data_IF_391041335470
#
_entry.id   IF_391041335470
#
_cell.length_a   1.000
_cell.length_b   1.000
_cell.length_c   1.000
_cell.angle_alpha   90.00
_cell.angle_beta   90.00
_cell.angle_gamma   90.00
#
_symmetry.space_group_name_H-M   'P 1'
#
loop_
_entity.id
_entity.type
_entity.pdbx_description
1 polymer ?
#
# COMPACT_ATOMS: atom_id res chain seq x y z
N UNK A 1 53.97 39.89 -45.50
CA UNK A 1 53.81 38.26 -45.05
C UNK A 1 52.13 38.39 -44.61
N UNK A 2 51.22 38.22 -45.21
CA UNK A 2 49.78 38.14 -45.41
C UNK A 2 49.41 36.45 -45.56
N UNK A 3 49.34 35.91 -44.47
CA UNK A 3 48.86 34.56 -44.28
C UNK A 3 47.07 34.31 -44.45
N UNK A 4 47.18 33.80 -45.71
CA UNK A 4 45.81 33.07 -46.21
C UNK A 4 45.15 32.39 -45.17
N UNK A 5 44.08 32.46 -44.79
CA UNK A 5 43.03 32.04 -43.63
C UNK A 5 42.21 31.04 -44.59
N UNK A 6 42.35 29.57 -45.01
CA UNK A 6 41.80 29.62 -45.76
C UNK A 6 40.17 29.32 -45.24
N UNK A 7 39.00 30.00 -46.04
CA UNK A 7 37.34 29.39 -45.72
C UNK A 7 37.45 28.19 -45.93
N UNK A 8 36.72 27.67 -44.56
CA UNK A 8 35.92 25.69 -44.22
C UNK A 8 34.38 26.03 -45.10
N UNK A 9 34.69 25.31 -46.00
CA UNK A 9 33.21 25.39 -46.90
C UNK A 9 32.28 24.73 -45.74
N UNK A 10 31.17 24.78 -45.79
CA UNK A 10 29.78 24.02 -44.66
C UNK A 10 29.63 22.27 -45.47
N UNK A 11 29.72 21.69 -44.62
CA UNK A 11 29.58 20.28 -44.63
C UNK A 11 28.37 20.18 -45.65
N UNK A 12 28.09 19.38 -46.82
CA UNK A 12 26.29 19.51 -47.34
C UNK A 12 26.51 18.34 -46.95
N UNK A 13 25.27 18.25 -45.97
CA UNK A 13 24.55 17.06 -45.24
C UNK A 13 23.58 16.58 -46.61
N UNK A 14 24.29 15.33 -47.27
CA UNK A 14 23.13 14.41 -48.01
C UNK A 14 22.12 14.43 -47.82
N UNK A 15 21.07 14.50 -48.60
CA UNK A 15 19.44 14.83 -48.56
C UNK A 15 18.88 13.23 -48.62
N UNK A 16 20.16 12.69 -49.41
CA UNK A 16 19.51 10.90 -49.49
C UNK A 16 19.82 10.22 -47.88
N UNK A 17 20.68 10.76 -47.33
CA UNK A 17 20.80 10.30 -45.87
C UNK A 17 19.73 10.81 -45.28
N UNK A 18 19.56 12.06 -44.91
CA UNK A 18 18.27 12.48 -44.41
C UNK A 18 16.85 12.14 -44.48
N UNK A 19 16.56 11.87 -46.14
CA UNK A 19 15.37 10.91 -45.81
C UNK A 19 15.45 9.58 -45.59
N UNK A 20 16.75 9.05 -45.72
CA UNK A 20 16.88 7.69 -44.79
C UNK A 20 16.36 7.61 -43.86
N UNK A 21 17.11 8.59 -42.77
CA UNK A 21 16.86 8.63 -41.29
C UNK A 21 15.39 9.27 -41.23
N UNK A 22 14.72 10.31 -41.68
CA UNK A 22 13.23 10.23 -41.64
C UNK A 22 12.88 9.30 -41.78
N UNK A 23 12.70 8.13 -42.93
CA UNK A 23 11.39 7.10 -43.23
C UNK A 23 11.58 5.93 -41.63
N UNK A 24 13.24 5.63 -41.52
CA UNK A 24 13.32 4.89 -40.27
C UNK A 24 12.89 5.79 -39.08
N UNK A 25 12.98 7.18 -38.64
CA UNK A 25 12.58 7.48 -37.51
C UNK A 25 10.64 7.27 -37.44
N UNK A 26 10.03 7.52 -38.82
CA UNK A 26 8.60 7.59 -38.94
C UNK A 26 8.28 5.73 -38.78
N UNK A 27 9.11 4.59 -39.39
CA UNK A 27 8.72 3.04 -39.32
C UNK A 27 9.02 2.65 -37.67
N UNK A 28 9.98 3.43 -36.67
CA UNK A 28 9.87 3.22 -35.88
C UNK A 28 9.23 3.82 -34.81
N UNK A 29 8.65 4.66 -34.90
CA UNK A 29 8.04 5.83 -34.27
C UNK A 29 7.19 4.94 -33.84
N UNK A 30 5.96 4.17 -34.31
CA UNK A 30 4.86 3.67 -33.32
C UNK A 30 5.13 2.37 -32.54
N UNK A 31 5.98 1.46 -33.14
CA UNK A 31 7.18 0.67 -32.11
C UNK A 31 7.75 1.25 -31.09
N UNK A 32 8.21 2.32 -31.02
CA UNK A 32 8.83 2.82 -29.67
C UNK A 32 7.19 3.65 -28.91
N UNK A 33 6.57 3.71 -29.41
CA UNK A 33 5.50 4.49 -28.74
C UNK A 33 4.57 3.43 -27.31
N UNK A 34 4.36 2.35 -28.27
CA UNK A 34 3.89 1.10 -27.89
C UNK A 34 5.13 0.58 -26.67
N UNK A 35 6.51 0.35 -26.92
CA UNK A 35 7.43 0.86 -25.91
C UNK A 35 7.42 1.47 -24.42
N UNK A 36 6.92 2.85 -25.00
CA UNK A 36 7.15 3.88 -23.92
C UNK A 36 5.76 3.83 -22.76
N UNK A 37 4.40 2.81 -23.35
CA UNK A 37 3.39 2.99 -22.64
C UNK A 37 3.27 1.24 -22.20
N UNK A 38 3.99 0.32 -22.72
CA UNK A 38 4.62 -0.36 -21.90
C UNK A 38 5.28 -0.33 -20.75
N UNK A 39 6.50 0.86 -20.52
CA UNK A 39 7.35 1.24 -19.78
C UNK A 39 6.39 2.28 -18.67
N UNK A 40 5.59 3.26 -18.99
CA UNK A 40 4.71 3.80 -18.13
C UNK A 40 4.06 2.67 -17.48
N UNK A 41 3.23 1.82 -18.14
CA UNK A 41 1.94 1.13 -17.58
C UNK A 41 2.85 0.12 -16.58
N UNK A 42 4.24 -0.53 -16.79
CA UNK A 42 5.20 -0.70 -15.73
C UNK A 42 5.69 0.13 -14.04
N UNK A 43 5.78 1.28 -14.80
CA UNK A 43 6.27 2.43 -13.90
C UNK A 43 5.12 2.60 -13.01
N UNK A 44 4.03 2.42 -13.26
CA UNK A 44 2.66 2.93 -12.53
C UNK A 44 2.50 1.82 -11.50
N UNK A 45 3.05 0.43 -12.28
CA UNK A 45 2.63 -0.75 -11.39
C UNK A 45 3.75 -0.20 -10.50
N UNK A 46 5.08 0.02 -10.77
CA UNK A 46 6.37 -0.03 -9.51
C UNK A 46 5.74 1.17 -8.52
N UNK A 47 5.01 2.30 -9.04
CA UNK A 47 4.81 3.16 -7.86
C UNK A 47 3.74 3.03 -6.89
N UNK A 48 2.38 1.97 -7.84
CA UNK A 48 1.32 1.43 -7.20
C UNK A 48 2.05 0.57 -6.17
N UNK A 49 3.14 -0.93 -6.35
CA UNK A 49 3.75 -1.51 -5.61
C UNK A 49 4.64 -0.80 -4.54
N UNK A 50 5.21 0.34 -4.66
CA UNK A 50 5.66 1.14 -4.09
C UNK A 50 4.93 1.67 -2.56
N UNK A 51 4.02 2.59 -3.16
CA UNK A 51 3.12 2.95 -2.00
C UNK A 51 2.26 1.81 -1.50
N UNK A 52 1.87 0.05 -2.01
CA UNK A 52 1.34 -0.23 -1.28
C UNK A 52 2.64 -0.70 -0.40
N UNK A 53 4.04 -1.42 -0.77
CA UNK A 53 4.79 -1.69 0.16
C UNK A 53 5.20 -0.22 1.21
N UNK A 54 4.99 0.65 1.05
CA UNK A 54 5.11 1.51 2.15
C UNK A 54 4.23 1.74 2.70
N UNK A 55 3.05 1.44 2.57
CA UNK A 55 1.79 1.41 3.78
C UNK A 55 2.00 0.00 4.27
N UNK A 56 2.06 -0.92 3.68
CA UNK A 56 2.58 -2.51 3.88
C UNK A 56 3.69 -2.23 5.52
N UNK A 57 4.64 -1.70 5.00
CA UNK A 57 5.76 -1.34 5.77
C UNK A 57 5.16 -0.68 6.97
N UNK A 58 4.79 0.17 7.16
CA UNK A 58 3.78 0.49 7.94
C UNK A 58 2.90 -0.22 9.11
N UNK A 59 2.94 -1.28 8.69
CA UNK A 59 2.04 -2.35 9.32
C UNK A 59 2.67 -2.73 10.81
N UNK A 60 1.91 -1.89 11.89
CA UNK A 60 2.54 -2.17 13.12
C UNK A 60 1.75 -3.40 13.94
N UNK A 61 2.01 -4.82 13.79
CA UNK A 61 1.73 -5.61 14.93
C UNK A 61 2.90 -5.94 16.27
N UNK A 62 2.02 -6.19 17.05
CA UNK A 62 2.86 -6.15 18.28
C UNK A 62 3.62 -7.24 18.42
N UNK A 63 3.58 -8.54 17.81
CA UNK A 63 4.18 -9.34 17.37
C UNK A 63 5.51 -9.19 17.07
N UNK A 64 5.59 -7.84 16.02
CA UNK A 64 6.87 -7.91 15.26
C UNK A 64 7.42 -6.54 14.85
N UNK A 65 8.84 -6.88 16.24
CA UNK A 65 10.18 -5.95 15.98
C UNK A 65 10.68 -6.03 15.22
N UNK A 66 10.45 -4.80 13.91
CA UNK A 66 10.58 -4.88 12.62
C UNK A 66 11.95 -4.30 12.88
N UNK A 67 13.03 -5.53 13.71
CA UNK A 67 14.08 -5.50 13.83
C UNK A 67 14.55 -6.89 12.38
N UNK A 68 14.19 -6.45 10.91
CA UNK A 68 14.72 -7.28 9.90
C UNK A 68 16.25 -6.61 9.94
N UNK A 69 17.54 -7.42 9.98
CA UNK A 69 18.17 -6.74 9.78
C UNK A 69 18.58 -7.03 8.15
N UNK A 70 17.92 -7.28 7.46
CA UNK A 70 18.17 -7.72 5.97
C UNK A 70 17.31 -6.23 5.31
N UNK A 71 16.62 -5.95 6.27
CA UNK A 71 15.66 -4.15 5.39
C UNK A 71 16.41 -3.20 5.95
N UNK A 72 17.24 -3.02 7.25
CA UNK A 72 18.34 -2.38 7.51
C UNK A 72 19.48 -1.89 6.33
N UNK A 73 19.43 -2.54 5.55
CA UNK A 73 20.43 -2.75 4.84
C UNK A 73 19.78 -2.12 3.00
N UNK A 74 18.79 -2.02 2.75
CA UNK A 74 18.16 -1.73 1.83
C UNK A 74 17.85 -0.01 1.58
N UNK A 75 17.55 0.41 2.90
CA UNK A 75 17.30 1.66 2.74
C UNK A 75 17.67 2.80 3.77
N UNK A 76 19.17 2.90 3.66
CA UNK A 76 19.30 3.76 4.42
C UNK A 76 19.62 5.39 5.01
N UNK A 77 19.04 5.77 4.05
CA UNK A 77 18.02 6.99 3.95
C UNK A 77 16.88 7.22 5.47
N UNK A 78 16.27 5.71 5.60
CA UNK A 78 15.81 6.26 6.44
C UNK A 78 16.49 5.81 8.19
N UNK A 79 18.02 5.97 8.53
CA UNK A 79 19.06 5.70 9.67
C UNK A 79 18.65 6.56 10.88
N UNK A 80 18.04 7.92 9.89
CA UNK A 80 18.00 9.39 10.92
C UNK A 80 16.73 9.60 11.14
N UNK A 81 15.20 9.27 10.60
CA UNK A 81 14.18 9.56 11.10
C UNK A 81 13.88 9.42 12.76
N UNK A 82 14.06 9.58 13.58
CA UNK A 82 14.19 9.67 15.04
C UNK A 82 11.82 8.93 15.35
N UNK A 83 11.38 8.93 13.95
CA UNK A 83 10.36 8.12 13.91
C UNK A 83 9.88 6.82 14.64
N UNK A 84 11.27 6.05 14.14
CA UNK A 84 11.65 4.61 14.01
C UNK A 84 11.71 4.48 15.55
N UNK A 85 12.90 5.08 16.15
CA UNK A 85 13.55 4.70 17.28
C UNK A 85 12.33 4.92 18.24
N UNK A 86 11.30 5.87 18.26
CA UNK A 86 10.04 6.04 18.86
C UNK A 86 9.09 4.57 18.99
N UNK A 87 9.05 4.35 17.98
CA UNK A 87 8.17 2.97 17.83
C UNK A 87 8.88 2.17 18.47
N UNK A 88 9.96 1.79 18.11
CA UNK A 88 10.53 0.79 18.80
C UNK A 88 10.72 0.70 20.27
N UNK A 89 11.35 1.51 21.10
CA UNK A 89 11.65 1.46 22.58
C UNK A 89 10.01 2.22 23.06
N UNK A 90 8.82 2.70 22.79
CA UNK A 90 7.61 2.98 23.39
C UNK A 90 6.87 1.55 23.29
N UNK A 91 7.19 0.63 22.75
CA UNK A 91 5.90 -0.42 22.61
C UNK A 91 5.36 -0.49 23.95
N UNK A 92 3.83 -0.80 24.14
CA UNK A 92 3.54 -0.82 25.65
C UNK A 92 3.89 -1.79 26.51
N UNK A 93 4.26 -2.13 27.17
CA UNK A 93 4.28 -3.20 28.44
C UNK A 93 2.93 -3.92 28.28
N UNK A 94 1.70 -3.15 28.23
CA UNK A 94 0.50 -4.03 28.08
C UNK A 94 0.39 -3.86 26.54
N UNK A 95 0.73 -4.26 25.56
CA UNK A 95 0.32 -4.75 24.24
C UNK A 95 -0.35 -5.73 24.27
N UNK A 96 -1.83 -5.69 24.22
CA UNK A 96 -3.00 -6.47 24.42
C UNK A 96 -3.09 -6.68 22.70
N UNK A 97 -2.31 -7.85 22.10
CA UNK A 97 -2.63 -8.85 21.38
C UNK A 97 -4.33 -8.97 20.34
N UNK A 98 -5.52 -8.97 21.49
CA UNK A 98 -6.49 -9.08 21.22
C UNK A 98 -7.26 -7.78 21.70
N UNK A 99 -8.33 -7.73 20.84
CA UNK A 99 -9.23 -6.15 21.49
C UNK A 99 -10.78 -6.54 20.46
N UNK A 100 -12.07 -5.83 21.27
CA UNK A 100 -12.76 -5.27 20.82
C UNK A 100 -12.50 -4.65 19.66
N UNK A 101 -13.48 -4.68 18.45
CA UNK A 101 -13.06 -3.50 17.51
C UNK A 101 -12.81 -1.98 18.08
N UNK A 102 -13.97 -1.57 18.91
CA UNK A 102 -13.41 -0.29 19.63
C UNK A 102 -12.29 -0.35 20.35
N UNK A 103 -11.85 -1.15 21.29
CA UNK A 103 -10.53 -0.86 21.83
C UNK A 103 -9.60 -1.26 20.57
N UNK A 104 -9.25 -1.63 19.55
CA UNK A 104 -8.54 -1.76 18.80
C UNK A 104 -8.48 -0.65 17.83
N UNK A 105 -9.75 0.06 17.18
CA UNK A 105 -9.77 1.37 16.80
C UNK A 105 -9.18 2.09 17.46
N UNK A 106 -8.84 2.32 19.14
CA UNK A 106 -9.19 3.29 19.95
C UNK A 106 -7.44 3.24 20.33
N UNK A 107 -6.84 2.29 20.45
CA UNK A 107 -5.07 1.18 20.61
C UNK A 107 -4.43 2.45 19.33
N UNK A 108 -5.03 1.99 18.02
CA UNK A 108 -4.17 2.25 16.73
C UNK A 108 -4.26 3.96 17.38
N UNK A 109 -5.00 4.91 17.24
CA UNK A 109 -5.52 6.21 17.73
C UNK A 109 -4.42 7.01 18.79
N UNK A 110 -4.32 5.73 19.45
CA UNK A 110 -3.93 6.41 20.92
C UNK A 110 -2.30 6.67 20.73
N UNK A 111 -1.88 5.31 19.53
CA UNK A 111 -0.73 6.05 19.37
C UNK A 111 -0.32 6.14 17.76
N UNK A 112 -0.91 7.21 17.37
CA UNK A 112 -1.28 8.23 15.94
C UNK A 112 -1.09 7.23 15.04
N UNK A 113 -1.51 6.07 14.68
CA UNK A 113 -1.96 5.24 13.89
C UNK A 113 -3.33 4.93 13.56
N UNK A 114 -3.48 4.40 12.28
CA UNK A 114 -5.23 4.08 12.33
C UNK A 114 -5.28 2.72 11.90
N UNK A 115 -6.58 2.28 12.18
CA UNK A 115 -6.87 0.72 12.09
C UNK A 115 -6.94 0.38 11.03
N UNK A 116 -6.44 -0.69 9.94
CA UNK A 116 -5.85 -0.75 9.01
C UNK A 116 -7.56 -0.69 7.89
N UNK A 117 -6.89 0.10 6.86
CA UNK A 117 -7.61 0.16 6.04
C UNK A 117 -7.53 -0.88 4.22
N UNK A 118 -8.16 -1.60 3.72
CA UNK A 118 -8.04 -2.40 2.80
C UNK A 118 -8.10 -1.63 1.37
N UNK A 119 -7.77 -1.03 0.26
CA UNK A 119 -7.84 -0.16 -0.47
C UNK A 119 -8.00 -0.87 -1.80
N UNK A 120 -7.35 -1.44 -1.60
CA UNK A 120 -6.49 -2.46 -3.12
C UNK A 120 -6.37 -3.74 -3.42
N UNK A 121 -6.60 -4.47 -4.18
CA UNK A 121 -6.37 -6.26 -4.22
C UNK A 121 -4.84 -6.56 -3.66
N UNK A 122 -3.98 -5.60 -4.48
CA UNK A 122 -2.46 -5.76 -3.56
C UNK A 122 -2.41 -5.67 -2.15
N UNK A 123 -2.92 -4.84 -1.34
CA UNK A 123 -2.87 -4.55 -0.28
C UNK A 123 -3.57 -5.78 0.33
N UNK A 124 -4.69 -6.26 0.12
CA UNK A 124 -5.48 -7.68 0.09
C UNK A 124 -4.51 -8.56 0.26
N UNK A 125 -3.87 -8.98 -0.49
CA UNK A 125 -2.89 -9.93 -0.78
C UNK A 125 -1.76 -9.96 0.17
N UNK A 126 -0.83 -8.45 0.59
CA UNK A 126 0.14 -8.54 1.45
C UNK A 126 -0.45 -8.75 2.92
N UNK A 127 -1.58 -8.53 3.34
CA UNK A 127 -1.71 -8.66 4.80
C UNK A 127 -2.33 -10.08 4.94
N UNK A 128 -2.82 -11.10 3.75
CA UNK A 128 -3.27 -12.08 3.82
C UNK A 128 -1.98 -13.22 3.87
N UNK A 129 -1.06 -12.85 3.36
CA UNK A 129 0.42 -13.21 3.11
C UNK A 129 1.33 -12.72 4.51
N UNK A 130 1.19 -12.02 5.14
CA UNK A 130 1.39 -11.43 6.89
C UNK A 130 0.87 -12.29 7.46
N UNK A 131 -0.31 -12.48 7.80
CA UNK A 131 -1.00 -13.11 8.56
C UNK A 131 -1.23 -14.87 8.47
N UNK A 132 -0.77 -15.34 7.22
CA UNK A 132 -0.10 -17.02 6.84
C UNK A 132 1.21 -16.68 7.59
N UNK A 133 2.05 -15.96 7.37
CA UNK A 133 3.11 -16.08 8.11
C UNK A 133 3.71 -16.06 9.65
N UNK A 134 2.51 -15.08 10.14
CA UNK A 134 2.46 -15.18 11.68
C UNK A 134 1.73 -15.73 12.15
N UNK A 135 0.82 -17.08 11.84
CA UNK A 135 0.26 -17.78 12.03
C UNK A 135 -1.08 -17.23 12.63
N UNK A 136 -1.74 -15.94 12.06
CA UNK A 136 -2.62 -15.36 12.78
C UNK A 136 -4.16 -15.67 11.96
N UNK A 137 -4.87 -15.74 12.71
CA UNK A 137 -6.67 -16.15 12.20
C UNK A 137 -7.17 -15.11 11.58
N UNK A 138 -7.41 -14.02 12.43
CA UNK A 138 -8.59 -13.08 12.36
C UNK A 138 -7.58 -11.87 12.95
N UNK A 139 -8.24 -11.00 11.83
CA UNK A 139 -8.11 -9.63 12.40
C UNK A 139 -9.04 -8.52 12.14
N UNK A 140 -8.97 -7.20 13.11
CA UNK A 140 -9.74 -6.37 12.75
C UNK A 140 -9.37 -5.47 11.84
N UNK A 141 -10.21 -5.04 11.21
CA UNK A 141 -10.00 -3.88 9.97
C UNK A 141 -10.89 -2.72 10.34
N UNK A 142 -10.81 -1.50 9.53
CA UNK A 142 -11.58 -0.37 9.97
C UNK A 142 -13.10 -0.53 9.22
N UNK A 143 -13.10 -1.82 8.53
CA UNK A 143 -14.20 -1.50 7.69
C UNK A 143 -15.39 -2.00 8.98
N UNK A 144 -16.76 -0.94 8.66
CA UNK A 144 -17.92 -0.85 9.69
C UNK A 144 -18.79 -0.47 8.88
N UNK A 145 -20.11 -0.82 8.90
CA UNK A 145 -21.26 -0.10 8.19
C UNK A 145 -22.26 0.37 9.33
N UNK A 146 -21.40 0.58 10.90
CA UNK A 146 -22.05 1.60 12.12
C UNK A 146 -22.38 2.59 11.94
N UNK A 147 -22.16 3.12 11.45
CA UNK A 147 -22.61 4.83 10.07
C UNK A 147 -23.98 4.51 9.58
N UNK A 148 -23.86 3.67 8.84
CA UNK A 148 -24.99 3.33 7.76
C UNK A 148 -25.61 1.77 7.67
N UNK A 149 -26.19 1.19 8.36
CA UNK A 149 -26.62 -0.52 7.95
C UNK A 149 -26.19 -0.80 6.99
N UNK A 150 -25.85 -1.96 5.97
CA UNK A 150 -25.55 -2.06 4.57
C UNK A 150 -24.70 -1.48 3.62
N UNK A 151 -24.47 -0.47 4.38
CA UNK A 151 -23.01 0.51 3.49
C UNK A 151 -22.19 0.62 4.18
N UNK A 152 -20.79 -0.40 4.06
CA UNK A 152 -19.40 -0.50 4.75
C UNK A 152 -18.87 0.64 4.58
N UNK A 153 -18.03 1.06 4.66
CA UNK A 153 -16.96 2.25 5.44
C UNK A 153 -15.93 1.90 5.54
N UNK A 154 -14.31 2.47 5.63
CA UNK A 154 -13.03 2.52 6.17
C UNK A 154 -13.27 3.37 7.28
N UNK A 155 -13.68 3.17 8.17
CA UNK A 155 -13.92 4.65 9.51
C UNK A 155 -12.35 5.03 9.47
N UNK A 156 -11.54 4.59 9.39
CA UNK A 156 -10.04 5.11 9.39
C UNK A 156 -9.46 6.19 7.69
N UNK A 157 -10.76 5.97 6.92
CA UNK A 157 -10.01 6.76 5.76
C UNK A 157 -11.33 7.66 5.07
N UNK A 158 -12.80 7.46 5.80
CA UNK A 158 -13.76 8.10 5.73
C UNK A 158 -14.60 7.58 4.30
N UNK A 159 -14.07 6.50 3.27
CA UNK A 159 -14.01 6.01 2.21
C UNK A 159 -14.97 5.11 2.45
N UNK A 160 -16.12 4.87 1.38
CA UNK A 160 -17.00 3.68 0.94
C UNK A 160 -15.56 2.03 0.43
N UNK A 161 -15.58 1.25 0.55
CA UNK A 161 -15.40 0.09 0.29
C UNK A 161 -15.89 0.08 -1.10
N UNK A 162 -14.50 0.75 -2.07
CA UNK A 162 -14.63 0.33 -3.69
C UNK A 162 -14.12 -0.96 -4.03
N UNK A 163 -13.19 -1.65 -3.06
CA UNK A 163 -12.46 -3.19 -3.26
C UNK A 163 -13.07 -4.26 -2.11
N UNK A 164 -13.39 -5.16 -2.67
CA UNK A 164 -14.22 -5.95 -1.53
C UNK A 164 -13.14 -7.95 -1.95
N UNK A 165 -13.04 -8.31 -0.83
CA UNK A 165 -12.67 -9.31 -0.86
C UNK A 165 -13.56 -10.22 -0.06
N UNK A 166 -14.67 -10.18 0.18
CA UNK A 166 -15.75 -11.26 1.59
C UNK A 166 -15.60 -12.74 1.05
N UNK A 167 -15.78 -13.27 1.97
CA UNK A 167 -15.62 -14.79 2.00
C UNK A 167 -17.22 -15.67 1.61
N UNK A 168 -17.09 -16.66 0.75
CA UNK A 168 -18.39 -17.28 0.50
C UNK A 168 -19.45 -16.77 1.30
N UNK A 169 -20.24 -16.01 1.07
CA UNK A 169 -21.82 -15.62 1.24
C UNK A 169 -21.71 -14.70 2.64
N UNK A 170 -21.00 -14.11 2.31
CA UNK A 170 -20.32 -12.57 3.22
C UNK A 170 -20.90 -11.71 2.51
N UNK A 171 -21.10 -10.15 3.24
CA UNK A 171 -21.58 -10.32 4.80
C UNK A 171 -22.66 -10.57 4.80
N UNK A 172 -23.46 -12.15 5.78
CA UNK A 172 -24.18 -12.19 6.10
C UNK A 172 -25.28 -11.47 7.63
N UNK A 173 -24.51 -10.79 7.59
CA UNK A 173 -25.03 -10.09 9.21
C UNK A 173 -26.03 -10.84 9.91
N UNK A 174 -25.31 -12.41 10.61
CA UNK A 174 -25.91 -12.78 11.28
C UNK A 174 -27.08 -12.67 12.50
N UNK A 175 -28.28 -12.83 12.87
CA UNK A 175 -28.68 -11.86 13.71
C UNK A 175 -29.20 -10.52 13.53
N UNK A 176 -28.70 -9.82 12.90
CA UNK A 176 -28.72 -8.28 12.38
C UNK A 176 -27.61 -7.69 13.21
N UNK A 177 -26.88 -8.25 13.83
CA UNK A 177 -25.47 -7.46 14.67
C UNK A 177 -24.02 -7.72 14.21
N UNK A 178 -23.70 -8.02 12.97
CA UNK A 178 -22.70 -7.81 12.42
C UNK A 178 -22.38 -6.90 12.00
N UNK A 179 -21.15 -6.00 11.98
CA UNK A 179 -21.21 -4.72 11.62
C UNK A 179 -20.09 -4.29 11.37
N UNK A 180 -18.76 -5.36 11.56
CA UNK A 180 -17.57 -5.03 11.78
C UNK A 180 -16.59 -6.24 11.12
N UNK A 181 -15.91 -5.51 10.09
CA UNK A 181 -15.28 -6.25 9.10
C UNK A 181 -13.93 -6.99 10.04
N UNK A 182 -13.89 -8.00 9.53
CA UNK A 182 -12.47 -8.89 10.29
C UNK A 182 -12.04 -9.45 8.89
N UNK A 183 -10.60 -9.77 8.35
CA UNK A 183 -10.29 -11.02 7.92
C UNK A 183 -10.64 -11.99 8.96
N UNK A 184 -10.77 -13.67 8.19
CA UNK A 184 -10.75 -14.26 8.27
C UNK A 184 -10.43 -15.87 7.89
N UNK A 185 -9.76 -15.97 8.54
CA UNK A 185 -8.62 -17.79 7.52
C UNK A 185 -9.66 -18.76 7.61
N UNK A 186 -10.76 -19.14 6.60
CA UNK A 186 -11.13 -19.74 6.34
C UNK A 186 -11.17 -21.36 5.83
N UNK A 187 -11.32 -22.54 6.18
CA UNK A 187 -10.50 -23.63 6.62
C UNK A 187 -9.23 -24.50 4.98
N UNK A 188 -9.88 -23.89 3.41
CA UNK A 188 -9.04 -24.16 2.45
C UNK A 188 -7.72 -22.66 2.78
N UNK A 189 -7.14 -22.40 3.88
CA UNK A 189 -6.16 -21.54 4.60
C UNK A 189 -6.76 -19.87 3.40
N UNK A 190 -7.75 -20.04 2.90
CA UNK A 190 -7.95 -18.58 2.38
C UNK A 190 -7.94 -17.62 3.11
N UNK A 191 -7.68 -16.49 3.19
CA UNK A 191 -7.84 -15.39 4.11
C UNK A 191 -9.01 -14.28 3.56
N UNK A 192 -10.33 -14.36 3.74
CA UNK A 192 -11.15 -13.56 3.08
C UNK A 192 -12.00 -12.85 4.38
N UNK A 193 -12.93 -11.70 3.57
CA UNK A 193 -13.57 -10.80 4.91
C UNK A 193 -14.96 -11.25 5.01
N UNK A 194 -14.93 -11.25 6.41
CA UNK A 194 -16.15 -11.64 7.43
C UNK A 194 -16.95 -10.40 8.16
N UNK A 195 -18.47 -10.11 8.39
CA UNK A 195 -18.64 -9.20 9.12
C UNK A 195 -19.03 -10.23 10.34
N UNK A 196 -18.60 -9.47 11.38
CA UNK A 196 -18.82 -10.25 12.67
C UNK A 196 -19.28 -9.04 14.13
N UNK A 197 -19.95 -9.66 15.13
CA UNK A 197 -20.53 -8.66 16.17
C UNK A 197 -18.89 -7.84 16.96
N UNK A 198 -18.83 -6.44 16.59
CA UNK A 198 -18.53 -5.65 17.07
C UNK A 198 -17.21 -5.92 18.08
N UNK A 199 -18.18 -6.46 19.10
CA UNK A 199 -17.58 -6.81 20.84
C UNK A 199 -16.72 -7.81 20.71
N UNK A 200 -16.15 -9.00 19.53
CA UNK A 200 -15.67 -10.67 19.50
C UNK A 200 -14.88 -9.46 19.99
N UNK A 201 -13.61 -10.48 20.38
CA UNK A 201 -12.24 -10.33 20.78
C UNK A 201 -10.87 -10.91 19.70
N UNK A 202 -10.42 -10.05 18.71
CA UNK A 202 -9.70 -11.02 17.94
C UNK A 202 -8.43 -9.70 17.37
N UNK A 203 -7.39 -10.28 17.09
CA UNK A 203 -6.07 -9.56 16.62
C UNK A 203 -6.42 -8.48 16.03
N UNK A 204 -5.90 -7.11 16.18
CA UNK A 204 -5.89 -6.23 15.22
C UNK A 204 -4.16 -5.48 14.61
N UNK A 205 -4.42 -4.78 13.78
CA UNK A 205 -3.55 -4.35 12.84
C UNK A 205 -3.51 -2.70 12.30
N UNK A 206 -2.61 -2.16 13.20
CA UNK A 206 -2.40 -0.87 13.28
C UNK A 206 -1.67 -0.33 11.68
N UNK A 207 -1.68 0.41 10.75
CA UNK A 207 -1.65 1.20 9.80
C UNK A 207 -1.16 2.79 9.83
N UNK A 208 0.08 3.15 10.04
CA UNK A 208 0.79 4.71 10.03
C UNK A 208 -0.19 5.46 8.95
N UNK A 209 -1.13 6.46 9.52
CA UNK A 209 -1.68 7.57 8.69
C UNK A 209 -0.40 8.49 8.46
N UNK A 210 -0.90 8.46 6.58
CA UNK A 210 0.10 9.67 6.00
C UNK A 210 -0.63 10.45 6.35
N UNK A 211 0.81 11.42 6.98
CA UNK A 211 0.28 12.91 7.46
C UNK A 211 0.16 13.83 6.15
N UNK A 212 -1.33 14.21 6.28
CA UNK A 212 -2.21 15.26 5.21
C UNK A 212 -0.58 16.51 5.44
N UNK A 213 -0.18 17.34 4.47
CA UNK A 213 0.90 18.52 4.55
C UNK A 213 0.15 19.23 4.93
N UNK A 214 -0.84 19.28 5.03
CA UNK A 214 -2.58 20.33 5.64
C UNK A 214 -2.51 20.35 7.15
N UNK A 215 -1.61 19.49 7.83
CA UNK A 215 -2.02 18.49 9.63
C UNK A 215 -0.83 19.95 10.26
N UNK A 216 -0.24 20.93 9.73
CA UNK A 216 0.18 21.92 10.58
C UNK A 216 -0.77 23.57 10.51
N UNK A 217 -1.31 23.28 11.54
CA UNK A 217 -2.22 24.58 11.54
C UNK A 217 -2.02 24.44 13.33
#
# INVERSE_FOLDING_TARGET
MESDIGELEPAVIDTEIVHTCENILKSERPAFRVFLNNIRSISKNFDELILVLSRFRKVFDCNNRIDNPKIRRILPEYREKSSWNLLHDNAPSDCSRVANYFKAYQFCRDHRMSLLSIETETENYLISKYLNQTKINRVWTSGTDLAEKGSFTWLSTGKALNFTYWGAGQPDNVQGIEHCLEIYKYPNFNYSWNDIPCTETHNFVCELVECSPFCNL
#
